data_IF_888954838007
#
_entry.id   IF_888954838007
#
_cell.length_a   1.000
_cell.length_b   1.000
_cell.length_c   1.000
_cell.angle_alpha   90.00
_cell.angle_beta   90.00
_cell.angle_gamma   90.00
#
_symmetry.space_group_name_H-M   'P 1'
#
loop_
_entity.id
_entity.type
_entity.pdbx_description
1 polymer ?
#
# COMPACT_ATOMS: atom_id res chain seq x y z
N UNK A 1 16.99 -38.42 -23.12
CA UNK A 1 16.01 -37.83 -22.94
C UNK A 1 15.94 -36.90 -21.60
N UNK A 2 17.48 -36.97 -21.00
CA UNK A 2 17.17 -36.29 -19.32
C UNK A 2 17.92 -34.59 -19.46
N UNK A 3 18.57 -34.27 -20.49
CA UNK A 3 19.28 -33.29 -20.85
C UNK A 3 18.14 -31.58 -21.16
N UNK A 4 17.05 -32.40 -21.84
CA UNK A 4 16.07 -31.53 -21.75
C UNK A 4 14.55 -31.21 -21.10
N UNK A 5 14.28 -32.32 -20.07
CA UNK A 5 14.26 -32.05 -18.82
C UNK A 5 14.60 -31.32 -17.72
N UNK A 6 16.10 -30.73 -17.85
CA UNK A 6 16.71 -30.12 -17.19
C UNK A 6 16.85 -28.54 -17.91
N UNK A 7 16.48 -28.53 -18.69
CA UNK A 7 16.54 -26.99 -19.55
C UNK A 7 15.50 -26.62 -19.00
N UNK A 8 14.22 -27.57 -19.44
CA UNK A 8 12.87 -26.82 -19.10
C UNK A 8 12.63 -26.62 -17.19
N UNK A 9 13.39 -27.19 -16.34
CA UNK A 9 13.25 -26.68 -15.13
C UNK A 9 14.32 -25.43 -14.60
N UNK A 10 15.33 -25.30 -15.74
CA UNK A 10 15.94 -24.10 -15.06
C UNK A 10 15.14 -23.03 -16.06
N UNK A 11 14.46 -23.27 -17.10
CA UNK A 11 13.53 -22.09 -17.68
C UNK A 11 12.45 -21.39 -16.87
N UNK A 12 11.97 -22.58 -16.22
CA UNK A 12 10.52 -22.67 -15.34
C UNK A 12 11.12 -21.73 -14.23
N UNK A 13 12.07 -22.45 -13.35
CA UNK A 13 12.83 -21.99 -12.22
C UNK A 13 12.92 -20.39 -12.49
N UNK A 14 13.81 -19.46 -13.73
CA UNK A 14 14.16 -18.45 -14.14
C UNK A 14 12.69 -17.95 -14.19
N UNK A 15 11.65 -18.23 -14.85
CA UNK A 15 10.52 -17.22 -15.09
C UNK A 15 10.13 -16.72 -13.99
N UNK A 16 9.75 -18.22 -12.93
CA UNK A 16 9.16 -17.80 -11.49
C UNK A 16 9.99 -16.81 -10.22
N UNK A 17 11.21 -16.54 -11.02
CA UNK A 17 12.24 -15.28 -10.02
C UNK A 17 11.30 -14.31 -10.96
N UNK A 18 11.30 -14.16 -12.38
CA UNK A 18 10.97 -13.13 -12.95
C UNK A 18 9.25 -12.45 -11.77
N UNK A 19 8.78 -13.14 -11.98
CA UNK A 19 7.23 -12.99 -11.17
C UNK A 19 7.36 -12.66 -9.94
N UNK A 20 7.97 -13.28 -8.93
CA UNK A 20 8.15 -12.82 -7.87
C UNK A 20 8.69 -11.28 -7.77
N UNK A 21 9.75 -11.26 -8.00
CA UNK A 21 10.38 -9.42 -8.51
C UNK A 21 8.75 -9.15 -8.81
N UNK A 22 8.37 -9.06 -9.68
CA UNK A 22 7.49 -8.15 -9.79
C UNK A 22 6.17 -7.72 -9.10
N UNK A 23 5.78 -8.29 -7.90
CA UNK A 23 5.16 -8.52 -6.67
C UNK A 23 5.95 -7.95 -5.82
N UNK A 24 6.94 -7.67 -5.60
CA UNK A 24 7.54 -6.56 -4.47
C UNK A 24 7.24 -4.95 -5.25
N UNK A 25 7.27 -4.71 -5.90
CA UNK A 25 7.00 -3.00 -6.39
C UNK A 25 5.36 -2.90 -6.35
N UNK A 26 4.07 -3.45 -6.09
CA UNK A 26 2.97 -3.36 -5.68
C UNK A 26 3.10 -2.96 -4.19
N UNK A 27 4.23 -3.63 -3.37
CA UNK A 27 4.37 -3.02 -1.87
C UNK A 27 4.88 -1.52 -1.76
N UNK A 28 5.81 -1.23 -2.34
CA UNK A 28 6.81 0.05 -2.50
C UNK A 28 5.11 1.29 -2.46
N UNK A 29 4.41 1.52 -2.99
CA UNK A 29 3.31 1.99 -3.05
C UNK A 29 2.37 2.61 -1.81
N UNK A 30 2.94 1.34 -0.69
CA UNK A 30 2.04 0.72 0.58
C UNK A 30 3.51 1.47 1.84
N UNK A 31 4.59 1.61 1.60
CA UNK A 31 5.75 2.45 2.22
C UNK A 31 5.70 3.96 2.19
N UNK A 32 4.65 4.35 2.23
CA UNK A 32 4.62 5.76 2.77
C UNK A 32 4.24 5.92 4.05
N UNK A 33 3.83 4.99 4.73
CA UNK A 33 3.26 4.73 6.54
C UNK A 33 4.29 4.61 7.51
N UNK A 34 5.54 4.52 6.91
CA UNK A 34 6.74 4.71 8.18
C UNK A 34 8.12 5.89 7.87
N UNK A 35 7.80 7.00 8.38
CA UNK A 35 8.85 7.99 8.62
C UNK A 35 9.01 9.02 8.23
N UNK A 36 7.68 9.88 7.50
CA UNK A 36 6.77 11.29 7.67
C UNK A 36 5.99 10.95 8.23
N UNK A 37 6.00 12.41 9.84
CA UNK A 37 4.58 12.39 10.38
C UNK A 37 3.61 13.31 9.55
N UNK A 38 2.22 12.40 9.12
CA UNK A 38 1.40 13.33 8.46
C UNK A 38 0.98 14.11 9.30
N UNK A 39 0.63 15.37 8.94
CA UNK A 39 -0.43 16.02 9.45
C UNK A 39 -1.88 15.65 9.24
N UNK A 40 -2.25 15.11 10.32
CA UNK A 40 -3.68 14.62 10.33
C UNK A 40 -4.76 15.52 10.40
N UNK A 41 -4.41 16.69 10.71
CA UNK A 41 -5.25 17.94 10.65
C UNK A 41 -5.71 18.31 9.33
N UNK A 42 -4.55 18.59 8.02
CA UNK A 42 -5.05 18.82 7.19
C UNK A 42 -5.79 17.86 6.36
N UNK A 43 -5.24 16.48 6.36
CA UNK A 43 -5.50 15.15 5.75
C UNK A 43 -6.97 15.30 5.82
N UNK A 44 -7.29 14.99 7.39
CA UNK A 44 -8.78 14.65 7.65
C UNK A 44 -10.00 16.00 7.00
N UNK A 45 -8.87 17.08 7.07
CA UNK A 45 -10.08 18.33 6.61
C UNK A 45 -10.57 18.13 4.89
N UNK A 46 -9.29 17.65 4.09
CA UNK A 46 -9.70 17.21 2.88
C UNK A 46 -10.81 15.88 2.82
N UNK A 47 -10.62 15.11 3.52
CA UNK A 47 -11.33 14.05 3.91
C UNK A 47 -12.58 14.17 3.82
N UNK A 48 -13.06 15.11 4.88
CA UNK A 48 -14.12 15.59 5.70
C UNK A 48 -14.95 16.52 4.63
N UNK A 49 -14.43 17.39 3.81
CA UNK A 49 -14.79 18.26 2.94
C UNK A 49 -16.33 17.88 2.13
N UNK A 50 -16.68 16.70 1.75
CA UNK A 50 -18.15 16.49 1.25
C UNK A 50 -18.94 15.78 2.69
N UNK A 51 -18.54 15.45 3.68
CA UNK A 51 -19.24 14.90 4.46
C UNK A 51 -20.46 16.02 5.07
N UNK A 52 -21.36 15.42 5.09
CA UNK A 52 -22.95 16.06 5.46
C UNK A 52 -22.82 15.77 7.01
N UNK A 53 -21.77 15.69 8.08
CA UNK A 53 -21.06 15.84 9.46
C UNK A 53 -19.72 15.90 9.84
N UNK A 54 -18.99 16.88 9.32
CA UNK A 54 -18.09 17.02 9.16
C UNK A 54 -17.42 17.05 10.92
N UNK A 55 -17.89 17.92 11.86
CA UNK A 55 -17.53 16.85 12.82
C UNK A 55 -17.15 15.79 13.56
N UNK A 56 -18.00 14.85 13.29
CA UNK A 56 -18.37 13.55 13.46
C UNK A 56 -17.17 12.89 12.57
N UNK A 57 -17.24 13.03 11.00
CA UNK A 57 -15.97 12.28 10.55
C UNK A 57 -14.66 13.02 11.25
N UNK A 58 -14.11 14.27 11.34
CA UNK A 58 -13.21 14.47 11.80
C UNK A 58 -12.68 13.92 12.89
N UNK A 59 -13.44 13.59 13.89
CA UNK A 59 -13.44 12.56 15.51
C UNK A 59 -12.83 11.41 15.03
N UNK A 60 -13.85 10.94 14.03
CA UNK A 60 -13.47 9.61 13.43
C UNK A 60 -11.80 9.63 13.06
N UNK A 61 -11.80 10.47 11.83
CA UNK A 61 -10.81 10.76 10.88
C UNK A 61 -9.43 10.47 11.78
N UNK A 62 -9.54 11.48 12.57
CA UNK A 62 -8.67 11.97 13.75
C UNK A 62 -8.14 10.89 14.53
N UNK A 63 -9.21 10.15 15.12
CA UNK A 63 -8.38 9.14 15.60
C UNK A 63 -8.16 7.58 14.94
N UNK A 64 -8.44 7.57 13.83
CA UNK A 64 -8.01 6.61 12.88
C UNK A 64 -6.21 7.02 12.52
N UNK A 65 -6.13 8.31 12.16
CA UNK A 65 -4.87 9.06 11.86
C UNK A 65 -3.84 9.09 12.82
N UNK A 66 -4.42 9.04 14.40
CA UNK A 66 -3.24 9.09 15.60
C UNK A 66 -2.32 7.94 15.38
N UNK A 67 -3.63 6.61 15.35
CA UNK A 67 -2.87 4.94 14.84
C UNK A 67 -2.38 4.54 13.92
N UNK A 68 -2.83 4.63 13.19
CA UNK A 68 -2.42 4.17 11.65
C UNK A 68 -1.56 5.24 11.05
N UNK A 69 -1.48 6.49 11.30
CA UNK A 69 -0.54 7.73 10.17
C UNK A 69 -1.17 7.60 8.68
N UNK A 70 -2.48 7.70 8.56
CA UNK A 70 -2.71 7.26 7.24
C UNK A 70 -3.74 7.48 7.64
N UNK A 71 -4.34 8.80 6.08
CA UNK A 71 -5.38 9.04 5.64
C UNK A 71 -5.99 8.87 4.48
N UNK A 72 -7.33 8.13 3.86
CA UNK A 72 -7.26 7.37 2.66
C UNK A 72 -8.17 8.48 1.98
N UNK A 73 -7.17 8.43 0.21
CA UNK A 73 -7.94 9.47 -0.23
C UNK A 73 -9.72 9.67 -0.80
N UNK A 74 -9.98 10.67 -0.60
CA UNK A 74 -11.32 10.96 -0.21
C UNK A 74 -12.05 12.18 -0.74
#
# INVERSE_FOLDING_TARGET
>A
MAISKAFIASLLISLLVLQLVEADVEISNKKNGYGSKIDCGSACIARCRLSSRPNLCHRACGTCCARCNCVPPG
#
